data_IF_614384013603
#
_entry.id   IF_614384013603
#
_cell.length_a   1.000
_cell.length_b   1.000
_cell.length_c   1.000
_cell.angle_alpha   90.00
_cell.angle_beta   90.00
_cell.angle_gamma   90.00
#
_symmetry.space_group_name_H-M   'P 1'
#
loop_
_entity.id
_entity.type
_entity.pdbx_description
1 polymer ?
#
# COMPACT_ATOMS: atom_id res chain seq x y z
N UNK A 1 18.85 26.72 19.13
CA UNK A 1 19.55 25.48 19.21
C UNK A 1 18.15 24.97 18.98
N UNK A 2 16.92 24.99 20.01
CA UNK A 2 15.57 24.12 19.81
C UNK A 2 15.07 23.89 18.28
N UNK A 3 15.13 24.85 17.52
CA UNK A 3 14.45 25.19 15.73
C UNK A 3 15.23 24.27 14.77
N UNK A 4 17.05 24.59 15.34
CA UNK A 4 17.88 24.18 14.24
C UNK A 4 17.76 22.19 13.91
N UNK A 5 17.99 22.05 15.81
CA UNK A 5 17.39 20.69 15.73
C UNK A 5 16.17 19.97 15.47
N UNK A 6 15.06 20.63 15.84
CA UNK A 6 13.68 20.39 14.51
C UNK A 6 14.09 20.33 13.22
N UNK A 7 14.42 21.70 12.63
CA UNK A 7 14.79 21.76 11.19
C UNK A 7 15.57 20.48 10.57
N UNK A 8 16.04 19.95 11.53
CA UNK A 8 17.14 19.32 11.17
C UNK A 8 16.78 18.07 11.17
N UNK A 9 15.91 17.38 12.03
CA UNK A 9 15.33 16.12 12.31
C UNK A 9 13.70 16.15 11.08
N UNK A 10 13.37 17.27 10.74
CA UNK A 10 12.59 17.37 9.79
C UNK A 10 13.48 16.94 7.94
N UNK A 11 14.39 17.62 7.84
CA UNK A 11 14.96 17.34 6.45
C UNK A 11 15.40 15.87 6.85
N UNK A 12 16.01 15.19 7.39
CA UNK A 12 16.35 13.90 7.89
C UNK A 12 15.34 12.97 6.98
N UNK A 13 13.85 13.46 7.55
CA UNK A 13 12.75 12.47 7.01
C UNK A 13 12.13 12.92 5.70
N UNK A 14 12.75 13.44 4.97
CA UNK A 14 12.38 13.56 3.85
C UNK A 14 13.10 13.27 2.19
N UNK A 15 13.95 12.45 3.04
CA UNK A 15 15.04 11.90 2.36
C UNK A 15 14.58 10.11 1.89
N UNK A 16 13.35 9.91 0.98
CA UNK A 16 13.26 9.08 0.64
C UNK A 16 13.27 9.12 -1.00
N UNK A 17 14.68 8.59 -1.60
CA UNK A 17 15.63 8.43 -2.51
C UNK A 17 14.29 7.09 -3.50
N UNK A 18 13.22 7.09 -4.12
CA UNK A 18 13.19 6.69 -5.49
C UNK A 18 14.03 6.06 -6.11
N UNK A 19 14.41 4.65 -6.04
CA UNK A 19 15.34 4.55 -7.17
C UNK A 19 14.08 3.70 -8.70
N UNK A 20 14.02 4.57 -9.20
CA UNK A 20 12.98 4.34 -10.50
C UNK A 20 14.25 3.17 -11.57
N UNK A 21 13.20 2.06 -11.38
CA UNK A 21 13.61 1.16 -12.69
C UNK A 21 13.19 1.27 -13.64
N UNK A 22 13.93 1.00 -15.20
CA UNK A 22 13.42 1.42 -16.42
C UNK A 22 13.19 -0.02 -17.07
N UNK A 23 12.23 -0.30 -16.89
CA UNK A 23 11.12 -1.30 -17.55
C UNK A 23 10.68 -1.62 -18.92
N UNK A 24 11.39 -2.55 -19.46
CA UNK A 24 11.50 -2.89 -20.92
C UNK A 24 9.98 -3.40 -21.44
N UNK A 25 8.95 -2.69 -22.00
CA UNK A 25 7.35 -2.61 -22.30
C UNK A 25 7.15 -3.41 -23.59
N UNK A 26 6.14 -4.01 -23.51
CA UNK A 26 5.83 -4.63 -24.56
C UNK A 26 5.62 -4.03 -25.94
N UNK A 27 5.70 -4.12 -26.90
CA UNK A 27 5.64 -3.62 -28.26
C UNK A 27 3.71 -3.10 -28.75
N UNK A 28 2.97 -4.16 -27.96
CA UNK A 28 1.46 -3.98 -28.20
C UNK A 28 1.17 -3.22 -27.01
N UNK A 29 0.55 -2.34 -27.11
CA UNK A 29 -0.13 -1.54 -25.72
C UNK A 29 -1.32 -2.36 -24.93
N UNK A 30 -1.98 -3.31 -26.06
CA UNK A 30 -2.81 -3.87 -25.17
C UNK A 30 -2.23 -5.40 -24.25
N UNK A 31 -1.33 -5.75 -24.94
CA UNK A 31 -0.46 -6.39 -23.77
C UNK A 31 0.27 -6.03 -22.62
N UNK A 32 0.44 -5.17 -23.04
CA UNK A 32 1.71 -3.94 -22.22
C UNK A 32 0.42 -3.57 -20.88
N UNK A 33 -0.91 -3.25 -21.40
CA UNK A 33 -2.16 -3.19 -20.35
C UNK A 33 -2.05 -3.98 -19.58
N UNK A 34 -2.42 -5.43 -20.22
CA UNK A 34 -2.47 -6.70 -19.39
C UNK A 34 -1.53 -7.07 -19.00
N UNK A 35 -0.34 -6.84 -19.25
CA UNK A 35 1.01 -6.71 -17.76
C UNK A 35 0.98 -6.66 -16.95
N UNK A 36 0.70 -4.88 -17.03
CA UNK A 36 0.30 -4.36 -15.80
C UNK A 36 -0.25 -4.07 -14.71
N UNK A 37 -1.95 -4.39 -15.47
CA UNK A 37 -3.03 -4.73 -14.63
C UNK A 37 -2.57 -5.97 -13.32
N UNK A 38 -1.81 -7.06 -14.32
CA UNK A 38 -1.45 -8.27 -13.54
C UNK A 38 -0.11 -8.08 -12.28
N UNK A 39 0.42 -6.18 -12.54
CA UNK A 39 1.70 -6.59 -11.67
C UNK A 39 1.19 -5.51 -10.26
N UNK A 40 -0.14 -4.60 -10.74
CA UNK A 40 -0.90 -4.37 -9.72
C UNK A 40 -1.66 -5.52 -8.31
N UNK A 41 -1.86 -6.55 -8.84
CA UNK A 41 -2.52 -7.48 -7.80
C UNK A 41 -1.53 -8.42 -7.58
N UNK A 42 -0.30 -9.14 -8.24
CA UNK A 42 0.52 -9.52 -7.94
C UNK A 42 1.60 -8.95 -6.75
N UNK A 43 1.90 -9.21 -5.78
CA UNK A 43 2.96 -8.51 -4.84
C UNK A 43 4.09 -9.53 -5.08
N UNK A 44 5.24 -8.72 -5.06
CA UNK A 44 6.81 -9.80 -4.84
C UNK A 44 7.06 -10.24 -3.49
N UNK A 45 7.27 -11.68 -3.95
CA UNK A 45 7.25 -12.59 -2.36
C UNK A 45 7.98 -12.10 -1.34
N UNK A 46 9.33 -11.56 -1.32
CA UNK A 46 10.39 -11.23 -1.25
C UNK A 46 10.40 -9.74 -0.46
N UNK A 47 9.87 -9.45 -1.02
CA UNK A 47 9.90 -7.43 -0.81
C UNK A 47 8.68 -6.95 0.34
N UNK A 48 8.67 -5.97 0.94
CA UNK A 48 8.00 -5.83 1.93
C UNK A 48 6.22 -5.75 1.84
N UNK A 49 5.88 -6.03 1.53
CA UNK A 49 4.23 -6.22 0.94
C UNK A 49 3.82 -5.32 -0.07
N UNK A 50 5.07 -5.03 -1.07
CA UNK A 50 4.64 -4.27 -2.24
C UNK A 50 4.29 -4.73 -3.09
N UNK A 51 3.29 -4.34 -4.51
CA UNK A 51 3.24 -4.62 -5.50
C UNK A 51 4.10 -4.93 -6.53
N UNK A 52 4.11 -5.60 -7.35
CA UNK A 52 5.34 -5.92 -8.65
C UNK A 52 5.57 -4.59 -9.20
N UNK A 53 4.34 -4.07 -9.54
CA UNK A 53 4.14 -2.66 -10.09
C UNK A 53 5.03 -1.35 -9.49
N UNK A 54 4.79 -1.26 -7.75
CA UNK A 54 5.74 -0.32 -6.99
C UNK A 54 7.14 -0.63 -6.54
N UNK A 55 7.28 -2.21 -6.44
CA UNK A 55 8.59 -3.19 -6.14
C UNK A 55 9.72 -2.02 -7.42
N UNK A 56 10.92 -1.90 -6.59
CA UNK A 56 12.17 -1.57 -7.78
C UNK A 56 13.22 -2.05 -7.60
N UNK A 57 12.77 -3.50 -6.67
CA UNK A 57 14.01 -4.60 -6.54
C UNK A 57 14.00 -5.31 -8.09
N UNK A 58 15.89 -6.19 -7.72
CA UNK A 58 16.23 -6.57 -9.29
C UNK A 58 14.83 -7.81 -9.31
N UNK A 59 14.83 -8.46 -7.93
CA UNK A 59 13.75 -9.45 -8.99
C UNK A 59 12.10 -9.15 -9.17
N UNK A 60 11.73 -7.85 -8.66
CA UNK A 60 10.39 -7.44 -9.26
C UNK A 60 10.62 -7.35 -10.64
N UNK A 61 11.98 -6.28 -11.18
CA UNK A 61 11.61 -6.56 -12.45
C UNK A 61 12.08 -7.61 -13.06
N UNK A 62 12.81 -8.91 -12.62
CA UNK A 62 13.09 -10.20 -13.41
C UNK A 62 11.71 -11.26 -13.73
N UNK A 63 10.53 -10.78 -12.58
CA UNK A 63 9.25 -11.24 -12.69
C UNK A 63 8.51 -10.22 -13.86
N UNK A 64 8.63 -9.09 -13.32
CA UNK A 64 7.69 -8.81 -14.68
C UNK A 64 8.43 -8.86 -16.09
N UNK A 65 9.66 -9.27 -16.30
CA UNK A 65 10.13 -9.45 -17.83
C UNK A 65 9.69 -11.08 -18.28
N UNK A 66 9.55 -11.70 -16.96
CA UNK A 66 8.83 -12.69 -17.03
C UNK A 66 7.43 -13.48 -17.60
N UNK A 67 6.89 -12.43 -16.79
CA UNK A 67 5.19 -12.39 -17.03
C UNK A 67 5.01 -11.49 -18.81
N UNK A 68 6.19 -10.37 -19.04
CA UNK A 68 5.96 -10.07 -20.29
C UNK A 68 6.44 -11.13 -21.35
N UNK A 69 7.07 -11.58 -21.00
CA UNK A 69 7.31 -13.12 -21.58
C UNK A 69 6.16 -13.78 -21.95
N UNK A 70 5.46 -14.29 -20.65
CA UNK A 70 4.20 -15.30 -21.13
C UNK A 70 3.53 -14.89 -21.83
N UNK A 71 2.98 -13.57 -21.73
CA UNK A 71 2.09 -12.83 -22.38
C UNK A 71 2.50 -13.26 -23.98
N UNK A 72 3.29 -12.98 -24.20
CA UNK A 72 3.75 -12.21 -25.65
C UNK A 72 3.66 -13.88 -26.31
N UNK A 73 3.82 -14.93 -25.38
CA UNK A 73 4.23 -16.11 -25.32
C UNK A 73 2.44 -16.92 -25.81
N UNK A 74 1.58 -15.61 -25.80
CA UNK A 74 0.06 -16.41 -25.42
C UNK A 74 -0.56 -17.48 -24.81
N UNK A 75 -0.44 -17.30 -23.51
CA UNK A 75 -0.53 -17.66 -22.15
C UNK A 75 -2.02 -16.73 -21.54
N UNK A 76 -3.02 -17.34 -20.78
CA UNK A 76 -3.80 -16.82 -20.21
C UNK A 76 -3.55 -15.56 -18.45
N UNK A 77 -4.17 -15.04 -18.49
CA UNK A 77 -3.64 -15.01 -17.03
C UNK A 77 -3.76 -15.12 -15.44
N UNK A 78 -4.95 -16.67 -16.09
CA UNK A 78 -5.12 -18.19 -14.68
C UNK A 78 -3.61 -18.56 -14.68
N UNK A 79 -3.65 -18.76 -16.23
CA UNK A 79 -2.60 -20.20 -16.02
C UNK A 79 -1.26 -19.29 -15.52
N UNK A 80 -0.66 -18.01 -15.79
CA UNK A 80 0.19 -17.35 -15.62
C UNK A 80 -0.05 -17.56 -14.15
N UNK A 81 -0.72 -16.72 -13.56
CA UNK A 81 -0.75 -16.65 -11.87
C UNK A 81 -0.95 -17.88 -11.29
N UNK A 82 -1.81 -19.48 -12.34
CA UNK A 82 -1.51 -20.22 -11.31
C UNK A 82 0.08 -20.91 -11.50
N UNK A 83 0.97 -20.58 -12.52
CA UNK A 83 2.14 -21.15 -12.37
C UNK A 83 3.10 -20.63 -11.01
N UNK A 84 2.38 -18.85 -11.10
CA UNK A 84 3.30 -17.92 -10.28
C UNK A 84 2.69 -18.54 -8.75
N UNK A 85 1.34 -19.39 -8.17
CA UNK A 85 1.54 -19.22 -6.58
C UNK A 85 1.93 -20.95 -6.76
N UNK A 86 2.07 -22.09 -7.68
CA UNK A 86 2.64 -22.88 -7.67
C UNK A 86 4.17 -22.44 -6.98
N UNK A 87 4.82 -21.52 -8.15
CA UNK A 87 6.07 -21.40 -7.50
C UNK A 87 6.68 -20.76 -6.01
N UNK A 88 5.35 -19.81 -5.68
CA UNK A 88 6.23 -18.52 -4.79
C UNK A 88 4.40 -18.78 -3.75
N UNK A 89 3.43 -19.36 -3.86
CA UNK A 89 2.71 -19.46 -3.26
C UNK A 89 1.55 -18.94 -2.79
N UNK A 90 0.65 -18.93 -2.19
CA UNK A 90 -0.80 -18.43 -2.18
C UNK A 90 -0.93 -17.13 -1.97
N UNK A 91 0.66 -16.75 -1.21
CA UNK A 91 0.47 -14.88 -0.65
C UNK A 91 0.71 -14.10 -1.45
N UNK A 92 1.31 -14.22 -2.81
CA UNK A 92 1.37 -13.65 -3.61
C UNK A 92 -0.11 -12.90 -4.06
N UNK A 93 -1.24 -12.98 -4.31
CA UNK A 93 -2.48 -12.44 -5.00
C UNK A 93 -3.29 -11.49 -4.15
N UNK A 94 -2.90 -10.50 -4.03
CA UNK A 94 -3.87 -9.49 -3.47
C UNK A 94 -5.15 -9.24 -3.69
N UNK A 95 -5.70 -10.29 -3.28
CA UNK A 95 -7.80 -9.72 -3.11
C UNK A 95 -8.01 -8.99 -1.80
N UNK A 96 -8.10 -7.80 -1.46
CA UNK A 96 -7.83 -7.30 -0.67
C UNK A 96 -9.49 -7.31 0.35
N UNK A 97 -9.30 -8.41 1.20
CA UNK A 97 -10.71 -8.56 1.87
C UNK A 97 -11.00 -7.21 2.60
N UNK A 98 -12.50 -7.12 2.01
CA UNK A 98 -13.40 -5.46 1.95
C UNK A 98 -13.51 -5.38 3.67
N UNK A 99 -12.36 -4.86 4.63
CA UNK A 99 -12.55 -4.57 5.52
C UNK A 99 -13.08 -3.09 5.80
N UNK A 100 -14.08 -3.13 5.87
CA UNK A 100 -15.25 -1.72 6.27
C UNK A 100 -15.55 -1.87 7.41
N UNK A 101 -15.42 -3.37 8.50
CA UNK A 101 -14.78 -2.86 9.78
C UNK A 101 -14.23 -1.86 10.50
N UNK A 102 -13.21 -1.62 9.68
CA UNK A 102 -11.72 -0.71 9.82
C UNK A 102 -12.05 0.31 10.28
N UNK A 103 -13.17 0.82 9.56
CA UNK A 103 -13.42 2.40 9.26
C UNK A 103 -14.55 3.12 10.20
N UNK A 104 -15.04 2.05 10.74
CA UNK A 104 -15.60 2.33 11.97
C UNK A 104 -15.09 3.15 13.41
N UNK A 105 -13.94 2.18 13.97
CA UNK A 105 -12.98 2.45 14.50
C UNK A 105 -12.80 3.81 14.64
N UNK A 106 -12.37 4.73 13.94
CA UNK A 106 -11.93 6.13 14.12
C UNK A 106 -13.24 6.90 14.39
N UNK A 107 -14.35 6.76 13.57
CA UNK A 107 -15.60 7.18 14.18
C UNK A 107 -16.01 7.00 15.01
N UNK A 108 -16.17 5.89 15.74
CA UNK A 108 -16.29 5.25 17.22
C UNK A 108 -15.67 6.22 18.37
N UNK A 109 -14.19 5.94 18.34
CA UNK A 109 -13.49 6.73 19.09
C UNK A 109 -13.69 8.33 19.13
N UNK A 110 -14.05 8.93 17.88
CA UNK A 110 -14.44 10.64 17.96
C UNK A 110 -15.80 10.70 18.69
N UNK A 111 -16.36 9.63 18.28
CA UNK A 111 -18.05 9.74 18.93
C UNK A 111 -18.01 10.32 20.45
N UNK A 112 -16.93 8.78 20.97
CA UNK A 112 -16.72 8.50 22.66
C UNK A 112 -15.96 10.05 23.34
N UNK A 113 -15.00 10.28 22.70
CA UNK A 113 -14.56 11.90 22.55
C UNK A 113 -14.84 13.10 22.78
N UNK A 114 -16.36 12.90 21.57
CA UNK A 114 -17.15 14.20 21.80
C UNK A 114 -18.11 13.99 23.16
N UNK A 115 -18.85 13.24 23.39
CA UNK A 115 -19.80 12.54 23.96
C UNK A 115 -19.06 12.69 25.63
N UNK A 116 -18.03 12.31 26.28
CA UNK A 116 -17.20 12.90 26.90
C UNK A 116 -16.60 14.05 27.74
N UNK A 117 -16.29 15.26 26.57
CA UNK A 117 -16.16 16.66 26.61
C UNK A 117 -17.30 16.79 26.81
N UNK A 118 -18.56 17.15 26.21
CA UNK A 118 -20.28 17.46 26.37
C UNK A 118 -20.08 16.91 27.91
N UNK A 119 -20.11 15.72 28.55
CA UNK A 119 -20.54 15.55 29.90
C UNK A 119 -19.75 16.55 30.38
N UNK A 120 -18.56 16.31 30.60
CA UNK A 120 -17.05 17.44 31.01
C UNK A 120 -17.51 18.76 31.14
N UNK A 121 -18.03 19.03 30.27
CA UNK A 121 -18.11 20.63 30.60
C UNK A 121 -19.89 20.58 30.96
N UNK A 122 -20.66 19.77 30.66
CA UNK A 122 -21.85 19.96 31.44
C UNK A 122 -21.86 19.91 32.88
N UNK A 123 -20.54 18.92 33.14
CA UNK A 123 -20.73 18.67 34.55
C UNK A 123 -19.76 19.97 35.19
N UNK A 124 -18.78 20.26 34.44
CA UNK A 124 -18.33 21.35 35.24
C UNK A 124 -19.03 23.16 35.33
N UNK A 125 -20.05 22.93 34.69
CA UNK A 125 -21.06 24.61 34.60
C UNK A 125 -21.65 24.16 35.67
N UNK A 126 -21.87 23.26 36.68
CA UNK A 126 -22.63 23.17 38.05
C UNK A 126 -21.60 23.10 39.25
N UNK A 127 -19.98 23.07 38.89
CA UNK A 127 -19.10 23.44 39.71
C UNK A 127 -18.67 24.83 39.54
N UNK A 128 -19.12 26.14 39.13
CA UNK A 128 -19.04 27.08 39.54
C UNK A 128 -20.14 28.22 40.34
N UNK A 129 -20.19 27.64 41.37
CA UNK A 129 -20.53 28.94 42.55
C UNK A 129 -19.11 29.34 42.89
N UNK A 130 -19.18 30.80 42.24
CA UNK A 130 -18.57 32.10 43.02
C UNK A 130 -17.50 31.86 43.70
N UNK A 131 -16.18 32.45 43.37
CA UNK A 131 -14.73 33.21 44.17
C UNK A 131 -14.24 32.14 43.79
#
# INVERSE_FOLDING_TARGET
MRAVVSLLFILIFHSSVNAFTLDNKLRDKSMEKRATSLFEIIRCPICSGESLSESGSQIAYDMREAIRKKINDGYTDEEIISELKNSYGNSIITTPPSTYILWFIPLTTLLIGCFLIRKYISMSSIFKPFM
#
